data_IF_351000301862
#
_entry.id   IF_351000301862
#
_cell.length_a   1.000
_cell.length_b   1.000
_cell.length_c   1.000
_cell.angle_alpha   90.00
_cell.angle_beta   90.00
_cell.angle_gamma   90.00
#
_symmetry.space_group_name_H-M   'P 1'
#
loop_
_entity.id
_entity.type
_entity.pdbx_description
1 polymer ?
#
# COMPACT_ATOMS: atom_id res chain seq x y z
N UNK A 1 -9.81 25.85 -37.39
CA UNK A 1 -10.01 25.78 -35.48
C UNK A 1 -9.08 24.24 -35.37
N UNK A 2 -8.45 23.90 -34.74
CA UNK A 2 -7.79 22.78 -34.47
C UNK A 2 -8.50 22.69 -33.46
N UNK A 3 -8.93 21.39 -33.70
CA UNK A 3 -10.13 20.46 -32.74
C UNK A 3 -9.16 20.32 -31.73
N UNK A 4 -9.69 20.44 -30.42
CA UNK A 4 -8.89 20.13 -29.02
C UNK A 4 -9.62 18.61 -28.83
N UNK A 5 -8.20 17.24 -29.68
CA UNK A 5 -8.15 16.59 -29.38
C UNK A 5 -8.69 15.78 -27.88
N UNK A 6 -8.98 14.92 -27.41
CA UNK A 6 -9.79 13.92 -26.56
C UNK A 6 -8.13 14.11 -25.53
N UNK A 7 -8.04 14.78 -24.22
CA UNK A 7 -7.44 14.63 -23.73
C UNK A 7 -6.60 13.26 -23.32
N UNK A 8 -5.31 12.88 -23.31
CA UNK A 8 -4.96 11.60 -23.01
C UNK A 8 -6.10 11.26 -21.57
N UNK A 9 -6.05 9.96 -21.69
CA UNK A 9 -6.63 9.26 -20.17
C UNK A 9 -5.53 9.00 -19.37
N UNK A 10 -5.96 9.92 -18.23
CA UNK A 10 -4.59 9.45 -17.24
C UNK A 10 -4.20 8.58 -16.69
N UNK A 11 -3.07 8.69 -16.77
CA UNK A 11 -2.53 7.32 -16.13
C UNK A 11 -2.13 7.74 -14.77
N UNK A 12 -2.30 6.49 -14.32
CA UNK A 12 -2.15 6.33 -12.37
C UNK A 12 -0.89 5.88 -11.85
N UNK A 13 -0.68 6.16 -11.21
CA UNK A 13 0.55 5.80 -10.21
C UNK A 13 0.34 5.01 -9.18
N UNK A 14 0.55 3.68 -8.81
CA UNK A 14 0.51 2.56 -7.90
C UNK A 14 1.89 2.87 -7.21
N UNK A 15 1.99 3.72 -6.34
CA UNK A 15 2.81 3.33 -5.24
C UNK A 15 2.80 2.09 -4.30
N UNK A 16 3.52 1.13 -4.37
CA UNK A 16 3.62 0.15 -3.76
C UNK A 16 5.00 -0.85 -2.74
N UNK A 17 5.02 -1.54 -2.35
CA UNK A 17 5.69 -2.59 -2.19
C UNK A 17 6.68 -3.20 -3.00
N UNK A 18 7.47 -3.73 -2.46
CA UNK A 18 8.82 -4.55 -3.78
C UNK A 18 9.05 -5.86 -3.14
N UNK A 19 7.65 -6.30 -2.47
CA UNK A 19 7.04 -8.07 -2.35
C UNK A 19 7.08 -8.93 -3.99
N UNK A 20 8.36 -10.15 -3.70
CA UNK A 20 8.21 -10.18 -5.23
C UNK A 20 7.66 -10.55 -5.83
N UNK A 21 5.92 -11.58 -5.63
CA UNK A 21 4.75 -11.20 -6.38
C UNK A 21 4.35 -9.88 -7.12
N UNK A 22 4.95 -8.52 -6.97
CA UNK A 22 4.96 -7.39 -7.03
C UNK A 22 5.83 -6.61 -7.80
N UNK A 23 7.24 -7.46 -8.11
CA UNK A 23 7.75 -7.04 -9.27
C UNK A 23 8.09 -7.97 -10.14
N UNK A 24 7.38 -8.79 -10.59
CA UNK A 24 7.36 -9.46 -11.69
C UNK A 24 6.78 -8.87 -13.14
N UNK A 25 7.62 -9.05 -13.84
CA UNK A 25 7.31 -8.48 -15.03
C UNK A 25 5.77 -8.98 -15.52
N UNK A 26 5.52 -10.01 -15.54
CA UNK A 26 3.76 -10.01 -15.32
C UNK A 26 2.99 -9.46 -14.81
N UNK A 27 3.39 -8.70 -13.61
CA UNK A 27 2.22 -8.21 -12.69
C UNK A 27 2.29 -6.20 -12.64
N UNK A 28 3.48 -5.81 -13.52
CA UNK A 28 3.93 -4.80 -14.15
C UNK A 28 3.12 -4.56 -15.32
N UNK A 29 3.30 -5.58 -16.63
CA UNK A 29 2.24 -5.57 -17.92
C UNK A 29 1.14 -5.71 -17.82
N UNK A 30 0.53 -6.36 -16.60
CA UNK A 30 -0.69 -6.33 -16.26
C UNK A 30 -1.29 -5.00 -15.87
N UNK A 31 -0.39 -4.40 -14.94
CA UNK A 31 -0.98 -2.70 -14.27
C UNK A 31 -0.51 -1.92 -15.54
N UNK A 32 0.17 -1.88 -16.83
CA UNK A 32 -0.11 -1.15 -17.95
C UNK A 32 -1.01 -1.75 -19.21
N UNK A 33 -1.56 -2.26 -19.04
CA UNK A 33 -2.25 -3.38 -20.19
C UNK A 33 -3.72 -2.97 -19.50
N UNK A 34 -4.00 -3.21 -18.68
CA UNK A 34 -5.34 -3.44 -18.06
C UNK A 34 -5.52 -1.77 -16.98
N UNK A 35 -4.74 -1.69 -16.71
CA UNK A 35 -5.24 -0.30 -15.17
C UNK A 35 -4.74 0.59 -15.85
N UNK A 36 -4.02 0.86 -17.10
CA UNK A 36 -3.81 2.37 -17.43
C UNK A 36 -2.70 2.91 -16.40
N UNK A 37 -1.96 1.92 -15.48
CA UNK A 37 -0.98 2.45 -14.29
C UNK A 37 -0.01 2.16 -14.37
N UNK A 38 1.34 2.49 -13.63
CA UNK A 38 2.35 2.47 -13.46
C UNK A 38 2.75 1.98 -11.55
N UNK A 39 3.78 1.02 -11.97
CA UNK A 39 4.46 0.64 -10.41
C UNK A 39 5.21 1.68 -9.83
N UNK A 40 5.13 2.10 -8.79
CA UNK A 40 5.99 2.83 -7.94
C UNK A 40 6.61 2.20 -6.78
N UNK A 41 7.74 1.66 -7.10
CA UNK A 41 8.40 0.78 -5.76
C UNK A 41 9.28 1.46 -4.63
N UNK A 42 8.98 1.66 -3.78
CA UNK A 42 9.61 2.30 -2.68
C UNK A 42 11.44 1.57 -2.68
N UNK A 43 12.04 1.95 -1.57
CA UNK A 43 13.07 1.13 -1.17
C UNK A 43 12.22 0.04 -0.07
N UNK A 44 13.42 -0.90 -0.38
CA UNK A 44 13.17 -2.14 0.51
C UNK A 44 13.11 -1.97 2.20
N UNK A 45 12.12 -2.47 2.79
CA UNK A 45 11.96 -2.80 3.98
C UNK A 45 11.44 -1.37 4.46
N UNK A 46 11.04 -0.25 4.20
CA UNK A 46 10.49 1.47 4.56
C UNK A 46 9.11 1.42 4.63
N UNK A 47 8.53 0.71 4.25
CA UNK A 47 6.83 0.60 3.79
C UNK A 47 6.47 1.39 5.17
N UNK A 48 6.86 1.30 5.95
CA UNK A 48 6.27 2.10 7.40
C UNK A 48 6.86 3.39 7.61
N UNK A 49 7.60 3.49 6.91
CA UNK A 49 8.29 5.09 6.81
C UNK A 49 7.57 5.88 5.79
N UNK A 50 7.58 5.40 4.60
CA UNK A 50 7.43 5.91 2.87
C UNK A 50 5.93 5.81 2.41
N UNK A 51 4.91 4.45 2.38
CA UNK A 51 4.09 3.93 1.99
C UNK A 51 2.85 4.74 2.78
N UNK A 52 2.53 6.29 2.20
CA UNK A 52 1.38 6.85 2.46
C UNK A 52 0.70 6.08 3.63
N UNK A 53 -0.03 4.55 3.33
CA UNK A 53 -0.75 4.07 3.77
C UNK A 53 -0.51 3.49 5.08
N UNK A 54 0.77 2.88 5.11
CA UNK A 54 1.17 2.01 5.85
C UNK A 54 1.80 3.19 7.46
N UNK A 55 2.65 4.94 6.54
CA UNK A 55 3.29 5.61 7.55
C UNK A 55 1.45 6.53 8.21
N UNK A 56 0.62 6.62 7.48
CA UNK A 56 -0.49 7.16 7.94
C UNK A 56 -1.88 6.54 8.32
N UNK A 57 -2.87 5.85 7.59
CA UNK A 57 -3.77 6.03 8.32
C UNK A 57 -3.87 4.57 9.17
N UNK A 58 -2.80 3.34 8.13
CA UNK A 58 -2.52 2.00 8.32
C UNK A 58 -2.11 2.32 9.95
N UNK A 59 -1.26 3.21 10.27
CA UNK A 59 -0.53 3.37 11.82
C UNK A 59 -1.67 3.29 12.62
N UNK A 60 -2.64 4.20 12.59
CA UNK A 60 -3.50 4.39 13.24
C UNK A 60 -4.52 3.15 13.98
N UNK A 61 -4.06 2.62 12.64
CA UNK A 61 -5.31 0.89 12.88
C UNK A 61 -4.44 0.49 13.59
N UNK A 62 -3.04 -0.28 13.55
CA UNK A 62 -2.41 -0.92 13.73
C UNK A 62 -2.17 -0.30 15.41
N UNK A 63 -2.42 0.90 16.03
CA UNK A 63 -2.32 1.14 17.71
C UNK A 63 -3.15 0.94 18.08
N UNK A 64 -4.42 1.03 17.46
CA UNK A 64 -5.96 0.93 18.09
C UNK A 64 -6.29 -0.85 17.84
N UNK A 65 -5.07 -1.57 17.37
CA UNK A 65 -6.03 -3.20 17.11
C UNK A 65 -4.60 -3.70 18.41
N UNK A 66 -3.76 -2.66 18.51
CA UNK A 66 -2.49 -3.25 20.07
C UNK A 66 -2.84 -2.95 21.16
N UNK A 67 -4.02 -2.00 21.03
CA UNK A 67 -4.68 -1.40 22.38
C UNK A 67 -5.83 -3.01 22.70
N UNK A 68 -6.68 -2.95 21.89
CA UNK A 68 -7.58 -3.94 21.91
C UNK A 68 -7.10 -5.06 22.32
N UNK A 69 -5.76 -5.73 21.83
CA UNK A 69 -5.31 -6.65 22.17
C UNK A 69 -4.70 -6.90 23.43
N UNK A 70 -3.77 -5.86 23.75
CA UNK A 70 -3.59 -5.66 25.21
C UNK A 70 -4.76 -5.64 25.92
N UNK A 71 -5.58 -4.71 26.32
CA UNK A 71 -6.76 -5.43 26.85
C UNK A 71 -7.25 -7.20 26.89
N UNK A 72 -7.38 -7.52 25.70
CA UNK A 72 -7.87 -8.90 26.02
C UNK A 72 -6.97 -9.83 26.58
N UNK A 73 -5.72 -9.35 26.64
CA UNK A 73 -4.48 -10.45 27.21
C UNK A 73 -4.73 -10.12 28.54
N UNK A 74 -4.98 -8.73 29.19
CA UNK A 74 -5.30 -8.42 30.28
C UNK A 74 -6.58 -9.32 31.11
N UNK A 75 -7.27 -9.34 30.56
CA UNK A 75 -8.63 -9.79 30.81
C UNK A 75 -8.67 -11.41 30.72
N UNK A 76 -8.10 -12.01 29.95
CA UNK A 76 -7.85 -13.53 29.38
C UNK A 76 -6.62 -14.25 30.64
N UNK A 77 -6.05 -13.09 31.50
CA UNK A 77 -5.13 -13.55 32.49
C UNK A 77 -3.93 -14.61 31.51
N UNK A 78 -3.70 -14.31 30.29
CA UNK A 78 -2.70 -14.88 29.73
C UNK A 78 -1.44 -13.77 29.59
N UNK A 79 -1.32 -13.25 30.30
CA UNK A 79 0.11 -12.27 30.70
C UNK A 79 0.53 -12.96 31.74
N UNK A 80 1.77 -13.42 30.82
CA UNK A 80 3.04 -14.55 31.83
C UNK A 80 3.41 -12.84 32.72
N UNK A 81 3.59 -12.88 34.06
CA UNK A 81 4.07 -12.03 34.94
C UNK A 81 5.40 -12.57 35.11
#
# INVERSE_FOLDING_TARGET
MRGRGALPKARSILIIDNLHAQTTDEFKEYLTKHCNTLAWYGPSECTDEVQPVDAGAGRFLKVEVGRHMEIWLEQSGDLER
#
